data_IF_926816768977
#
_entry.id   IF_926816768977
#
_cell.length_a   1.000
_cell.length_b   1.000
_cell.length_c   1.000
_cell.angle_alpha   90.00
_cell.angle_beta   90.00
_cell.angle_gamma   90.00
#
_symmetry.space_group_name_H-M   'P 1'
#
loop_
_entity.id
_entity.type
_entity.pdbx_description
1 polymer ?
#
# COMPACT_ATOMS: atom_id res chain seq x y z
N UNK A 1 60.48 54.17 -53.85
CA UNK A 1 59.29 53.69 -54.57
C UNK A 1 59.50 52.15 -53.92
N UNK A 2 58.60 51.73 -53.19
CA UNK A 2 58.67 50.33 -52.74
C UNK A 2 57.45 50.39 -51.50
N UNK A 3 56.53 50.07 -51.95
CA UNK A 3 55.09 49.14 -50.84
C UNK A 3 55.51 48.36 -50.05
N UNK A 4 55.25 48.07 -48.65
CA UNK A 4 55.55 47.24 -47.57
C UNK A 4 53.68 46.66 -47.79
N UNK A 5 53.39 45.65 -48.03
CA UNK A 5 52.36 44.90 -47.59
C UNK A 5 51.53 44.92 -45.54
N UNK A 6 50.69 45.30 -45.54
CA UNK A 6 49.81 45.23 -44.50
C UNK A 6 49.40 44.16 -44.31
N UNK A 7 49.93 42.84 -43.07
CA UNK A 7 49.41 41.80 -42.96
C UNK A 7 48.84 42.15 -42.16
N UNK A 8 47.17 41.61 -42.12
CA UNK A 8 46.03 41.74 -41.26
C UNK A 8 46.23 40.58 -40.35
N UNK A 9 46.42 40.33 -39.23
CA UNK A 9 46.20 39.53 -37.92
C UNK A 9 45.04 39.22 -37.82
N UNK A 10 44.68 37.63 -38.03
CA UNK A 10 43.36 37.29 -37.96
C UNK A 10 43.64 36.54 -36.58
N UNK A 11 42.06 37.77 -35.72
CA UNK A 11 41.89 37.33 -34.30
C UNK A 11 41.34 35.85 -34.20
N UNK A 12 41.50 35.00 -33.84
CA UNK A 12 40.30 33.88 -33.80
C UNK A 12 40.12 33.97 -32.35
N UNK A 13 38.65 34.24 -32.13
CA UNK A 13 37.93 34.00 -30.74
C UNK A 13 38.85 32.63 -29.55
N UNK A 14 39.01 32.95 -29.00
CA UNK A 14 38.87 31.14 -28.76
C UNK A 14 37.77 31.37 -27.56
N UNK A 15 36.83 30.65 -27.69
CA UNK A 15 35.49 30.43 -27.34
C UNK A 15 35.93 29.07 -26.08
N UNK A 16 35.90 29.71 -25.02
CA UNK A 16 36.14 28.71 -23.97
C UNK A 16 35.51 28.40 -23.42
N UNK A 17 34.65 26.99 -24.05
CA UNK A 17 33.51 26.59 -23.54
C UNK A 17 33.98 25.69 -21.88
N UNK A 18 33.23 26.58 -20.86
CA UNK A 18 32.87 26.21 -19.40
C UNK A 18 32.45 24.91 -19.32
N UNK A 19 33.06 23.74 -19.24
CA UNK A 19 32.18 22.61 -18.97
C UNK A 19 31.63 22.33 -17.46
N UNK A 20 30.45 22.89 -17.59
CA UNK A 20 30.19 22.84 -16.18
C UNK A 20 29.90 21.28 -15.76
N UNK A 21 30.20 20.78 -14.64
CA UNK A 21 29.90 19.21 -13.68
C UNK A 21 28.30 19.32 -13.58
N UNK A 22 27.31 19.00 -14.51
CA UNK A 22 26.00 18.83 -14.16
C UNK A 22 26.51 17.77 -12.22
N UNK A 23 26.75 18.09 -11.18
CA UNK A 23 26.52 17.14 -10.08
C UNK A 23 25.00 16.47 -10.27
N UNK A 24 24.30 15.52 -11.07
CA UNK A 24 23.32 14.65 -10.62
C UNK A 24 23.24 14.28 -9.47
N UNK A 25 22.83 14.67 -8.78
CA UNK A 25 22.53 13.78 -7.22
C UNK A 25 21.85 12.87 -7.24
N UNK A 26 21.94 11.62 -6.67
CA UNK A 26 21.13 10.42 -6.86
C UNK A 26 19.97 10.72 -6.01
N UNK A 27 18.91 11.26 -6.57
CA UNK A 27 17.67 11.35 -6.34
C UNK A 27 17.68 9.35 -5.26
N UNK A 28 17.27 9.37 -4.04
CA UNK A 28 16.90 8.55 -2.89
C UNK A 28 15.68 8.42 -3.39
N UNK A 29 15.10 7.91 -4.44
CA UNK A 29 13.83 6.57 -4.21
C UNK A 29 13.96 5.95 -3.13
N UNK A 30 13.37 6.25 -1.88
CA UNK A 30 12.85 5.46 -0.98
C UNK A 30 11.99 4.67 -1.93
N UNK A 31 12.76 3.56 -2.54
CA UNK A 31 11.83 2.12 -2.47
C UNK A 31 11.24 1.94 -1.99
N UNK A 32 9.89 2.07 -1.03
CA UNK A 32 9.41 1.41 0.27
C UNK A 32 9.24 0.22 -0.72
N UNK A 33 10.26 -0.82 -0.22
CA UNK A 33 10.21 -2.44 -0.29
C UNK A 33 9.14 -2.95 -0.14
N UNK A 34 8.17 -3.24 -0.95
CA UNK A 34 6.54 -3.87 -0.69
C UNK A 34 7.15 -4.69 -0.56
N UNK A 35 7.25 -5.48 0.62
CA UNK A 35 7.29 -6.66 1.46
C UNK A 35 6.41 -7.89 -0.07
N UNK A 36 7.30 -8.54 -0.90
CA UNK A 36 6.23 -9.44 -1.72
C UNK A 36 5.34 -10.34 -0.65
N UNK A 37 4.04 -9.82 -1.22
CA UNK A 37 3.23 -10.21 -0.30
C UNK A 37 3.27 -11.85 -0.51
N UNK A 38 3.34 -12.60 0.31
CA UNK A 38 2.58 -14.72 -0.13
C UNK A 38 1.88 -14.95 -0.65
N UNK A 39 1.54 -15.49 -1.72
CA UNK A 39 0.48 -16.11 -2.46
C UNK A 39 -0.43 -16.14 -1.30
N UNK A 40 -0.04 -16.97 -0.20
CA UNK A 40 -1.50 -17.49 1.01
C UNK A 40 -1.79 -16.29 1.56
N UNK A 41 -1.07 -15.27 2.34
CA UNK A 41 -1.35 -14.01 2.24
C UNK A 41 -2.58 -13.42 1.40
N UNK A 42 -2.37 -13.47 0.22
CA UNK A 42 -2.73 -12.35 -0.71
C UNK A 42 -4.61 -13.62 -1.21
N UNK A 43 -4.17 -14.72 -0.94
CA UNK A 43 -5.32 -15.34 -0.66
C UNK A 43 -6.78 -15.61 0.18
N UNK A 44 -6.51 -15.39 1.55
CA UNK A 44 -6.86 -14.71 2.08
C UNK A 44 -7.53 -12.91 2.44
N UNK A 45 -7.01 -12.25 1.94
CA UNK A 45 -7.47 -11.13 1.39
C UNK A 45 -8.67 -11.47 0.41
N UNK A 46 -8.08 -11.97 -0.50
CA UNK A 46 -8.98 -12.77 -1.79
C UNK A 46 -10.71 -13.08 -1.03
N UNK A 47 -10.06 -13.79 -0.19
CA UNK A 47 -11.33 -14.76 0.34
C UNK A 47 -12.46 -14.18 1.28
N UNK A 48 -11.76 -13.12 1.99
CA UNK A 48 -12.26 -11.83 3.08
C UNK A 48 -12.89 -11.09 1.75
N UNK A 49 -12.56 -10.70 1.03
CA UNK A 49 -13.30 -9.30 -0.21
C UNK A 49 -14.33 -9.97 -1.05
N UNK A 50 -14.21 -11.73 -1.20
CA UNK A 50 -15.20 -12.31 -1.80
C UNK A 50 -17.02 -12.50 -0.76
N UNK A 51 -16.14 -12.84 0.39
CA UNK A 51 -16.78 -12.82 1.79
C UNK A 51 -18.04 -11.48 1.98
N UNK A 52 -17.18 -10.13 1.82
CA UNK A 52 -17.84 -9.12 2.18
C UNK A 52 -18.96 -8.82 0.68
N UNK A 53 -17.98 -9.14 -0.08
CA UNK A 53 -19.37 -8.85 -1.67
C UNK A 53 -20.24 -9.40 -1.24
N UNK A 54 -20.10 -10.94 -1.03
CA UNK A 54 -21.44 -11.94 -0.80
C UNK A 54 -22.48 -11.77 0.51
N UNK A 55 -21.82 -10.90 1.09
CA UNK A 55 -22.35 -10.39 2.49
C UNK A 55 -22.62 -11.45 3.70
N UNK A 56 -21.61 -12.58 3.59
CA UNK A 56 -20.79 -13.84 3.97
C UNK A 56 -20.47 -13.49 5.48
N UNK A 57 -20.93 -12.65 6.28
CA UNK A 57 -19.89 -11.94 7.55
C UNK A 57 -20.15 -13.21 8.79
N UNK A 58 -20.77 -14.02 8.30
CA UNK A 58 -20.39 -15.07 9.71
C UNK A 58 -19.52 -15.77 9.44
N UNK A 59 -19.31 -16.12 7.69
CA UNK A 59 -18.26 -16.91 7.17
C UNK A 59 -16.72 -16.02 7.93
N UNK A 60 -16.68 -14.84 7.62
CA UNK A 60 -15.43 -14.19 7.91
C UNK A 60 -15.08 -14.38 9.55
N UNK A 61 -16.00 -14.42 10.47
CA UNK A 61 -15.72 -14.37 12.10
C UNK A 61 -15.59 -15.58 11.95
N UNK A 62 -16.26 -16.79 11.48
CA UNK A 62 -15.79 -18.17 11.36
C UNK A 62 -14.54 -18.46 11.13
N UNK A 63 -13.76 -17.92 9.85
CA UNK A 63 -12.79 -18.31 9.47
C UNK A 63 -11.62 -17.15 10.27
N UNK A 64 -12.07 -15.63 10.89
CA UNK A 64 -10.68 -15.18 11.17
C UNK A 64 -10.28 -15.43 12.70
N UNK A 65 -9.12 -15.41 13.21
CA UNK A 65 -8.38 -15.53 13.99
C UNK A 65 -8.76 -15.76 15.55
N UNK A 66 -8.45 -16.19 15.93
CA UNK A 66 -8.63 -16.29 17.79
C UNK A 66 -8.54 -14.59 18.15
N UNK A 67 -8.13 -13.72 17.68
CA UNK A 67 -7.38 -12.74 18.40
C UNK A 67 -8.75 -11.73 17.86
N UNK A 68 -9.45 -11.92 16.57
CA UNK A 68 -10.48 -11.19 16.31
C UNK A 68 -11.55 -11.71 16.51
N UNK A 69 -12.12 -12.88 17.09
CA UNK A 69 -12.49 -13.81 18.03
C UNK A 69 -12.88 -12.99 19.27
N UNK A 70 -11.57 -12.83 19.98
CA UNK A 70 -11.73 -12.19 21.64
C UNK A 70 -11.73 -11.09 22.07
N UNK A 71 -11.82 -10.16 20.26
CA UNK A 71 -11.82 -8.89 20.45
C UNK A 71 -13.71 -8.44 20.29
N UNK A 72 -13.96 -8.97 19.56
CA UNK A 72 -15.62 -8.80 19.01
C UNK A 72 -16.46 -10.12 19.61
N UNK A 73 -17.49 -9.92 19.46
CA UNK A 73 -18.79 -11.16 19.49
C UNK A 73 -18.97 -11.47 17.66
N UNK A 74 -19.71 -12.50 17.54
CA UNK A 74 -20.15 -12.47 16.30
C UNK A 74 -21.33 -11.76 16.02
N UNK A 75 -22.09 -10.91 16.60
CA UNK A 75 -23.56 -9.97 16.79
C UNK A 75 -22.48 -8.78 15.63
N UNK A 76 -21.71 -8.58 16.81
CA UNK A 76 -20.91 -7.14 16.67
C UNK A 76 -19.71 -7.41 15.30
N UNK A 77 -19.63 -8.17 14.99
CA UNK A 77 -18.22 -8.26 13.23
C UNK A 77 -19.53 -8.24 12.51
N UNK A 78 -20.95 -9.00 12.27
CA UNK A 78 -21.62 -8.93 11.67
C UNK A 78 -22.57 -7.59 11.32
N UNK A 79 -23.01 -6.50 12.46
CA UNK A 79 -23.37 -5.34 12.80
C UNK A 79 -21.64 -4.05 12.13
N UNK A 80 -20.77 -4.53 12.16
CA UNK A 80 -19.68 -3.69 11.39
C UNK A 80 -19.41 -3.95 10.24
N UNK A 81 -19.60 -4.89 9.11
CA UNK A 81 -19.40 -5.39 7.71
C UNK A 81 -20.87 -5.12 7.35
N UNK A 82 -22.27 -5.16 8.07
CA UNK A 82 -23.37 -4.87 7.45
C UNK A 82 -23.69 -2.45 7.40
N UNK A 83 -22.77 -2.07 8.70
CA UNK A 83 -22.46 -1.05 8.60
C UNK A 83 -21.84 -0.36 7.16
N UNK A 84 -20.40 -0.94 7.07
CA UNK A 84 -19.42 -0.57 6.21
C UNK A 84 -20.13 -0.62 4.99
N UNK A 85 -20.97 -1.68 4.45
CA UNK A 85 -21.81 -2.47 3.49
C UNK A 85 -22.53 -0.75 3.34
N UNK A 86 -23.41 -0.91 4.06
CA UNK A 86 -24.57 0.19 3.73
C UNK A 86 -23.91 1.23 3.83
N UNK A 87 -22.75 1.68 4.17
CA UNK A 87 -22.15 3.50 4.33
C UNK A 87 -21.10 3.24 2.75
N UNK A 88 -21.21 2.63 2.41
CA UNK A 88 -19.78 2.33 1.27
C UNK A 88 -20.16 1.93 -0.02
N UNK A 89 -21.46 1.29 0.19
CA UNK A 89 -21.44 0.30 -0.85
C UNK A 89 -20.29 -1.03 -1.06
N UNK A 90 -20.56 -1.66 -2.35
CA UNK A 90 -20.10 -2.49 -3.41
C UNK A 90 -18.67 -1.73 -3.62
N UNK A 91 -17.58 -2.77 -3.54
CA UNK A 91 -15.71 -2.72 -3.86
C UNK A 91 -15.96 -2.56 -5.00
N UNK A 92 -15.66 -1.40 -6.27
CA UNK A 92 -15.41 -1.20 -7.77
C UNK A 92 -13.99 -1.49 -8.29
N UNK A 93 -13.30 -1.25 -6.93
CA UNK A 93 -11.61 -1.61 -7.42
C UNK A 93 -11.23 -1.38 -6.26
N UNK A 94 -9.87 -2.03 -6.19
CA UNK A 94 -8.85 -2.06 -5.07
C UNK A 94 -7.73 -2.28 -5.41
N UNK A 95 -6.70 -1.64 -5.43
CA UNK A 95 -5.14 -1.38 -5.13
C UNK A 95 -4.14 -1.55 -4.03
N UNK A 96 -3.53 -2.29 -4.24
CA UNK A 96 -2.47 -2.36 -3.19
C UNK A 96 -1.48 -1.42 -2.79
N UNK A 97 -1.48 -0.40 -1.64
CA UNK A 97 -0.59 0.88 -1.75
C UNK A 97 0.19 0.28 -0.55
N UNK A 98 0.21 -0.84 0.31
CA UNK A 98 1.35 -0.70 1.00
C UNK A 98 1.35 -2.32 1.58
N UNK A 99 2.60 -3.22 1.88
CA UNK A 99 2.35 -4.34 2.50
C UNK A 99 3.67 -4.09 3.55
N UNK A 100 3.35 -5.06 4.89
CA UNK A 100 4.26 -4.68 5.92
C UNK A 100 4.24 -6.25 6.48
N UNK A 101 5.42 -6.86 6.66
CA UNK A 101 5.52 -8.43 6.91
C UNK A 101 6.02 -7.80 8.45
N UNK A 102 5.46 -8.84 9.74
CA UNK A 102 6.14 -8.26 11.17
C UNK A 102 6.64 -9.09 11.70
N UNK A 103 7.34 -9.62 12.72
CA UNK A 103 7.59 -10.99 13.78
C UNK A 103 7.47 -9.64 15.14
N UNK A 104 6.41 -10.14 15.51
CA UNK A 104 6.20 -9.65 16.66
C UNK A 104 6.65 -10.51 18.30
N UNK A 105 7.16 -10.08 19.30
CA UNK A 105 8.05 -10.76 20.06
C UNK A 105 6.39 -10.54 21.68
N UNK A 106 6.00 -9.42 21.27
CA UNK A 106 4.90 -9.20 22.59
C UNK A 106 3.71 -8.43 21.84
N UNK A 107 2.73 -8.59 22.65
CA UNK A 107 1.08 -7.11 22.74
C UNK A 107 0.65 -8.11 22.12
N UNK A 108 -0.47 -7.55 21.70
CA UNK A 108 -1.94 -7.95 20.74
C UNK A 108 -1.55 -8.96 19.74
N UNK A 109 -0.91 -8.29 19.55
CA UNK A 109 -0.60 -8.94 18.11
C UNK A 109 0.99 -9.68 17.96
N UNK A 110 1.18 -10.43 18.98
CA UNK A 110 2.02 -11.30 19.40
C UNK A 110 2.34 -12.79 18.45
N UNK A 111 3.60 -12.82 17.24
CA UNK A 111 3.75 -13.70 16.53
C UNK A 111 3.59 -12.79 14.94
N UNK A 112 3.52 -13.31 13.79
CA UNK A 112 4.14 -13.43 12.33
C UNK A 112 2.66 -12.81 12.00
N UNK A 113 3.08 -11.56 11.39
CA UNK A 113 1.85 -10.84 11.16
C UNK A 113 2.23 -9.71 9.67
N UNK A 114 1.25 -10.14 8.79
CA UNK A 114 0.93 -8.61 7.49
C UNK A 114 0.29 -7.92 7.56
N UNK A 115 0.89 -6.98 7.12
CA UNK A 115 -0.38 -5.92 7.13
C UNK A 115 -0.64 -5.25 5.76
N UNK A 116 -1.90 -5.32 5.17
CA UNK A 116 -1.98 -4.89 4.41
C UNK A 116 -2.91 -3.84 3.51
N UNK A 117 -2.27 -2.96 3.18
CA UNK A 117 -3.02 -2.01 2.85
C UNK A 117 -3.59 -1.31 1.23
N UNK A 118 -4.78 -1.14 1.23
CA UNK A 118 -5.04 -1.39 -0.26
C UNK A 118 -6.16 0.37 -0.02
N UNK A 119 -5.82 1.08 -1.54
CA UNK A 119 -6.66 2.34 -1.93
C UNK A 119 -7.58 1.40 -2.69
N UNK A 120 -9.40 1.80 -2.24
CA UNK A 120 -9.93 1.24 -2.78
C UNK A 120 -10.90 2.31 -2.69
N UNK A 121 -11.76 2.07 -3.99
CA UNK A 121 -12.93 2.64 -4.85
C UNK A 121 -14.01 1.89 -4.19
N UNK A 122 -14.64 2.31 -3.48
CA UNK A 122 -16.64 2.13 -2.98
C UNK A 122 -17.41 2.23 -4.15
N UNK A 123 -19.22 2.30 -3.98
CA UNK A 123 -20.05 2.66 -4.94
C UNK A 123 -20.53 4.47 -4.26
N UNK A 124 -19.98 4.42 -2.94
CA UNK A 124 -20.14 6.10 -2.43
C UNK A 124 -19.01 6.12 -1.85
N UNK A 125 -17.86 6.52 -2.54
CA UNK A 125 -16.67 6.89 -2.38
C UNK A 125 -15.75 6.06 -1.79
N UNK A 126 -14.10 6.99 -1.79
CA UNK A 126 -13.09 6.48 -1.83
C UNK A 126 -12.64 5.99 -0.47
N UNK A 127 -11.09 4.98 -0.14
CA UNK A 127 -10.97 4.92 1.68
C UNK A 127 -10.12 4.36 1.10
N UNK A 128 -9.18 3.58 2.42
CA UNK A 128 -8.26 3.17 2.72
C UNK A 128 -8.25 2.06 3.57
N UNK A 129 -8.05 0.53 3.04
CA UNK A 129 -8.71 -0.51 3.55
C UNK A 129 -7.88 -1.30 3.97
N UNK A 130 -7.24 -1.25 5.24
CA UNK A 130 -6.55 -2.37 5.88
C UNK A 130 -6.46 -3.44 6.26
N UNK A 131 -6.57 -4.50 5.96
CA UNK A 131 -6.35 -6.00 6.69
C UNK A 131 -5.32 -5.86 7.67
N UNK A 132 -4.95 -6.72 8.89
CA UNK A 132 -4.26 -7.31 9.51
C UNK A 132 -4.23 -8.86 9.61
N UNK A 133 -2.92 -9.52 9.38
CA UNK A 133 -3.53 -10.94 9.16
C UNK A 133 -1.62 -11.62 10.02
N UNK A 134 -2.65 -12.35 10.83
CA UNK A 134 -2.03 -13.24 12.06
C UNK A 134 -1.72 -14.64 11.80
N UNK A 135 0.05 -15.32 11.69
CA UNK A 135 -0.05 -16.60 11.21
C UNK A 135 -0.73 -17.56 12.39
N UNK A 136 -1.72 -18.10 12.72
CA UNK A 136 -1.83 -19.29 13.40
C UNK A 136 -1.79 -20.65 13.51
N UNK A 137 -1.14 -21.21 13.87
CA UNK A 137 -0.39 -23.01 13.29
C UNK A 137 -0.38 -23.34 12.06
N UNK A 138 0.41 -22.04 11.30
CA UNK A 138 0.97 -21.99 10.07
C UNK A 138 -0.34 -21.90 8.83
N UNK A 139 -1.35 -21.33 9.30
CA UNK A 139 -2.20 -20.82 8.37
C UNK A 139 -2.44 -19.17 8.86
N UNK A 140 -2.47 -18.74 7.92
CA UNK A 140 -2.86 -16.72 7.90
C UNK A 140 -4.35 -16.76 7.95
N UNK A 141 -4.53 -15.96 8.76
CA UNK A 141 -6.31 -15.60 9.47
C UNK A 141 -6.41 -13.96 9.52
N UNK A 142 -7.20 -13.54 9.17
CA UNK A 142 -7.98 -12.06 9.52
C UNK A 142 -7.81 -12.17 10.99
N UNK A 143 -6.95 -11.01 11.62
CA UNK A 143 -6.86 -10.12 13.10
C UNK A 143 -7.49 -9.16 13.28
N UNK A 144 -7.53 -8.33 11.88
CA UNK A 144 -8.10 -6.86 12.13
C UNK A 144 -8.20 -6.52 11.01
N UNK A 145 -9.16 -5.64 10.93
CA UNK A 145 -9.73 -5.38 9.67
C UNK A 145 -10.57 -3.90 10.20
N UNK A 146 -9.94 -2.66 8.80
CA UNK A 146 -10.20 -1.35 8.91
C UNK A 146 -10.34 -0.77 7.92
N UNK A 147 -11.76 -0.02 7.55
CA UNK A 147 -11.36 1.19 7.06
C UNK A 147 -11.53 2.30 6.90
N UNK A 148 -11.07 3.37 6.61
CA UNK A 148 -10.79 4.92 6.55
C UNK A 148 -11.45 5.34 5.40
N UNK A 149 -12.68 6.40 5.35
CA UNK A 149 -13.63 6.71 4.35
C UNK A 149 -13.67 7.69 4.87
N UNK A 150 -14.20 9.07 3.79
CA UNK A 150 -15.12 10.27 4.22
C UNK A 150 -16.35 10.04 4.32
N UNK A 151 -16.86 8.56 3.45
CA UNK A 151 -18.24 8.06 3.51
C UNK A 151 -18.56 7.88 4.74
N UNK A 152 -17.71 7.70 5.37
CA UNK A 152 -17.85 6.52 6.80
C UNK A 152 -18.47 7.85 8.06
N UNK A 153 -18.14 8.79 7.63
CA UNK A 153 -18.55 9.97 8.93
C UNK A 153 -20.19 10.97 8.68
#
# INVERSE_FOLDING_TARGET
MSESPRTRGLYLPVFLIIFLPVLTLPACRRDVERARVPPEVQEVVTNVGEQIAQERYEQIYNESSSLWKNDVTLERSNEVFKTLHTKLGKVESRSLNSAAEQQNSGGALKGHVFILSYETNFEHGAGMETFTLIEENGHWLLARYFVNSTALK
#
